data_IF_038879123730
#
_entry.id   IF_038879123730
#
_cell.length_a   1.000
_cell.length_b   1.000
_cell.length_c   1.000
_cell.angle_alpha   90.00
_cell.angle_beta   90.00
_cell.angle_gamma   90.00
#
_symmetry.space_group_name_H-M   'P 1'
#
loop_
_entity.id
_entity.type
_entity.pdbx_description
1 polymer ?
#
# COMPACT_ATOMS: atom_id res chain seq x y z
N UNK A 1 45.30 -43.07 63.24
CA UNK A 1 44.60 -44.05 64.11
C UNK A 1 43.30 -44.48 63.84
N UNK A 2 43.21 -45.70 62.98
CA UNK A 2 42.24 -46.93 62.94
C UNK A 2 41.11 -46.76 62.66
N UNK A 3 40.74 -47.34 61.16
CA UNK A 3 40.44 -48.37 61.16
C UNK A 3 39.04 -48.78 61.95
N UNK A 4 37.57 -49.02 60.97
CA UNK A 4 37.53 -50.39 60.20
C UNK A 4 35.77 -50.35 59.67
N UNK A 5 36.02 -50.71 58.04
CA UNK A 5 35.33 -51.82 57.73
C UNK A 5 34.08 -52.39 57.60
N UNK A 6 33.68 -52.52 56.64
CA UNK A 6 32.65 -54.02 56.81
C UNK A 6 31.20 -53.48 56.30
N UNK A 7 29.98 -53.74 56.35
CA UNK A 7 29.54 -55.08 54.99
C UNK A 7 28.34 -55.73 54.82
N UNK A 8 27.73 -55.38 53.68
CA UNK A 8 26.81 -56.20 53.16
C UNK A 8 25.42 -56.11 54.06
N UNK A 9 24.47 -56.18 52.95
CA UNK A 9 23.04 -57.31 52.85
C UNK A 9 21.94 -56.30 51.99
N UNK A 10 22.01 -57.20 51.04
CA UNK A 10 20.83 -57.32 49.96
C UNK A 10 19.50 -57.49 50.40
N UNK A 11 18.35 -56.92 50.12
CA UNK A 11 17.36 -56.92 49.94
C UNK A 11 16.24 -56.91 48.82
N UNK A 12 16.07 -57.13 47.97
CA UNK A 12 14.80 -56.93 46.61
C UNK A 12 13.89 -56.58 47.26
N UNK A 13 12.68 -55.12 46.74
CA UNK A 13 11.52 -55.34 47.37
C UNK A 13 11.43 -54.35 45.71
N UNK A 14 10.90 -55.57 44.62
CA UNK A 14 9.99 -54.53 43.36
C UNK A 14 8.48 -53.43 44.04
N UNK A 15 8.38 -52.30 43.83
CA UNK A 15 7.36 -52.16 43.51
C UNK A 15 7.62 -50.89 41.97
N UNK A 16 6.21 -51.51 41.59
CA UNK A 16 5.84 -50.63 40.33
C UNK A 16 5.41 -49.77 40.84
N UNK A 17 6.04 -48.44 40.05
CA UNK A 17 5.30 -47.02 40.00
C UNK A 17 5.76 -46.60 38.42
N UNK A 18 4.10 -46.72 38.26
CA UNK A 18 3.42 -46.30 36.94
C UNK A 18 4.47 -44.17 36.59
N UNK A 19 5.49 -44.63 35.83
CA UNK A 19 6.22 -43.42 35.31
C UNK A 19 4.37 -42.62 34.49
N UNK A 20 3.94 -42.00 34.91
CA UNK A 20 3.21 -41.14 33.51
C UNK A 20 4.00 -40.24 32.83
N UNK A 21 4.67 -40.81 31.74
CA UNK A 21 5.67 -40.09 30.89
C UNK A 21 4.02 -39.04 30.07
N UNK A 22 4.31 -37.72 30.66
CA UNK A 22 4.05 -36.60 30.00
C UNK A 22 4.59 -36.48 28.66
N UNK A 23 3.99 -36.47 27.80
CA UNK A 23 4.87 -36.48 26.65
C UNK A 23 4.82 -34.46 26.12
N UNK A 24 5.96 -33.99 26.69
CA UNK A 24 6.11 -32.58 26.67
C UNK A 24 6.52 -32.33 25.09
N UNK A 25 5.28 -32.41 24.63
CA UNK A 25 5.46 -31.66 22.84
C UNK A 25 6.65 -30.74 22.65
N UNK A 26 7.99 -30.80 22.50
CA UNK A 26 8.59 -29.79 22.50
C UNK A 26 8.07 -29.28 21.01
N UNK A 27 7.88 -27.95 21.13
CA UNK A 27 7.55 -27.07 19.88
C UNK A 27 9.33 -27.49 19.25
N UNK A 28 9.36 -28.37 18.15
CA UNK A 28 10.56 -27.86 17.04
C UNK A 28 10.65 -26.41 17.00
N UNK A 29 10.98 -25.78 17.67
CA UNK A 29 11.86 -24.46 17.23
C UNK A 29 12.78 -24.74 15.72
N UNK A 30 11.77 -24.34 14.65
CA UNK A 30 12.48 -24.60 13.39
C UNK A 30 13.30 -23.02 12.67
N UNK A 31 14.20 -23.47 13.67
CA UNK A 31 15.30 -22.11 13.60
C UNK A 31 16.07 -22.68 11.87
N UNK A 32 15.27 -22.76 11.11
CA UNK A 32 15.79 -22.56 9.62
C UNK A 32 15.86 -21.03 9.68
N UNK A 33 16.87 -20.49 8.79
CA UNK A 33 17.14 -19.32 8.23
C UNK A 33 16.07 -18.65 7.47
N UNK A 34 15.50 -17.70 8.04
CA UNK A 34 14.21 -16.71 7.42
C UNK A 34 15.08 -16.39 6.05
N UNK A 35 13.78 -16.40 5.48
CA UNK A 35 13.77 -15.69 3.90
C UNK A 35 13.80 -14.01 3.97
N UNK A 36 14.97 -13.52 3.35
CA UNK A 36 15.12 -12.32 3.47
C UNK A 36 14.05 -11.40 2.43
N UNK A 37 13.41 -10.64 2.85
CA UNK A 37 12.27 -9.88 1.82
C UNK A 37 12.34 -8.25 1.90
N UNK A 38 12.85 -7.19 0.86
CA UNK A 38 12.86 -6.10 1.08
C UNK A 38 11.47 -5.59 0.74
N UNK A 39 10.59 -5.04 1.10
CA UNK A 39 9.75 -3.98 0.83
C UNK A 39 9.99 -2.42 0.45
N UNK A 40 10.07 -2.03 -0.70
CA UNK A 40 10.30 -0.67 -0.93
C UNK A 40 9.08 0.21 -1.11
N UNK A 41 8.90 0.88 -0.08
CA UNK A 41 7.72 2.45 -0.01
C UNK A 41 7.88 2.94 -1.34
N UNK A 42 6.02 3.57 -1.77
CA UNK A 42 6.30 4.82 -2.57
C UNK A 42 6.49 5.87 -1.67
N UNK A 43 6.47 6.63 -1.00
CA UNK A 43 6.47 6.97 -0.04
C UNK A 43 7.01 7.06 1.27
N UNK A 44 6.95 7.84 2.28
CA UNK A 44 7.37 7.56 3.96
C UNK A 44 5.86 7.07 4.38
N UNK A 45 6.59 5.73 5.29
CA UNK A 45 5.73 5.87 6.27
C UNK A 45 3.90 5.91 6.23
N UNK A 46 3.20 5.64 6.10
CA UNK A 46 1.98 6.01 6.19
C UNK A 46 0.71 5.15 6.18
N UNK A 47 -0.54 5.44 6.43
CA UNK A 47 -1.97 4.89 6.81
C UNK A 47 -2.03 3.74 5.73
N UNK A 48 -1.95 3.97 4.76
CA UNK A 48 -1.76 2.51 3.29
C UNK A 48 -1.39 1.67 3.96
N UNK A 49 0.26 2.16 4.41
CA UNK A 49 1.30 1.17 4.77
C UNK A 49 1.04 0.54 6.47
N UNK A 50 -0.30 0.84 6.78
CA UNK A 50 -0.06 0.17 8.14
C UNK A 50 -0.60 -1.38 8.06
N UNK A 51 -0.97 -2.01 7.12
CA UNK A 51 -1.24 -3.20 7.45
C UNK A 51 0.20 -4.27 7.63
N UNK A 52 0.97 -3.48 6.54
CA UNK A 52 2.48 -4.35 6.40
C UNK A 52 3.41 -4.23 7.41
N UNK A 53 3.25 -3.27 8.23
CA UNK A 53 4.19 -2.76 9.68
C UNK A 53 3.01 -3.63 11.12
N UNK A 54 1.76 -3.66 10.49
CA UNK A 54 1.04 -4.76 11.59
C UNK A 54 1.28 -6.38 11.65
N UNK A 55 1.61 -6.80 10.19
CA UNK A 55 2.05 -7.80 10.18
C UNK A 55 3.65 -7.93 10.69
N UNK A 56 4.52 -7.12 10.39
CA UNK A 56 5.98 -7.22 10.77
C UNK A 56 5.77 -7.15 11.96
N UNK A 57 5.08 -6.14 13.16
CA UNK A 57 5.66 -6.37 14.70
C UNK A 57 4.50 -7.01 15.36
N UNK A 58 3.80 -7.91 14.54
CA UNK A 58 3.01 -8.86 15.15
C UNK A 58 3.53 -10.04 15.04
N UNK A 59 4.73 -10.17 14.26
CA UNK A 59 5.73 -11.28 13.96
C UNK A 59 4.82 -12.53 12.68
N UNK A 60 3.68 -11.84 11.58
CA UNK A 60 3.30 -13.03 10.87
C UNK A 60 4.30 -13.06 9.38
N UNK A 61 4.93 -12.02 9.28
CA UNK A 61 6.12 -12.48 8.40
C UNK A 61 6.99 -13.44 8.74
N UNK A 62 7.51 -13.24 10.48
CA UNK A 62 8.10 -14.68 10.61
C UNK A 62 7.31 -15.82 10.85
N UNK A 63 6.18 -15.73 10.71
CA UNK A 63 5.42 -17.12 11.07
C UNK A 63 5.32 -17.62 9.78
N UNK A 64 5.32 -17.52 8.58
CA UNK A 64 5.84 -17.52 7.19
C UNK A 64 6.87 -17.63 6.68
N UNK A 65 7.90 -17.88 7.40
CA UNK A 65 9.59 -18.07 7.53
C UNK A 65 9.93 -17.14 6.60
N UNK A 66 9.57 -15.51 7.11
CA UNK A 66 10.27 -14.10 6.08
C UNK A 66 10.75 -13.46 7.31
N UNK A 67 12.01 -12.71 6.88
CA UNK A 67 12.85 -11.73 7.57
C UNK A 67 12.30 -10.33 6.62
N UNK A 68 11.19 -9.69 7.13
CA UNK A 68 10.70 -8.60 6.27
C UNK A 68 11.48 -7.66 7.04
N UNK A 69 12.25 -6.21 5.67
CA UNK A 69 12.32 -4.89 5.84
C UNK A 69 11.75 -4.36 4.89
N UNK A 70 11.07 -3.01 5.85
CA UNK A 70 10.36 -2.31 4.85
C UNK A 70 11.05 -0.89 4.69
N UNK A 71 11.15 -0.16 3.62
CA UNK A 71 11.98 0.60 3.89
C UNK A 71 11.49 1.72 2.95
N UNK A 72 11.97 2.98 2.95
CA UNK A 72 11.74 4.11 2.39
C UNK A 72 12.27 4.59 0.53
N UNK A 73 11.45 4.62 -0.17
CA UNK A 73 12.35 4.92 -1.10
C UNK A 73 13.21 5.42 -1.56
N UNK A 74 14.60 5.14 -2.47
CA UNK A 74 15.73 5.81 -2.30
C UNK A 74 15.92 6.70 -3.74
N UNK A 75 17.02 6.75 -4.18
CA UNK A 75 17.37 7.65 -5.59
C UNK A 75 16.87 6.44 -6.64
N UNK A 76 15.62 7.00 -7.44
CA UNK A 76 15.17 6.33 -8.30
C UNK A 76 13.40 5.83 -8.01
N UNK A 77 12.88 5.60 -9.12
CA UNK A 77 11.10 5.29 -8.81
C UNK A 77 11.05 3.40 -8.01
N UNK A 78 10.05 3.11 -7.35
CA UNK A 78 10.15 2.17 -6.62
C UNK A 78 9.78 1.05 -8.18
N UNK A 79 9.08 0.81 -9.13
CA UNK A 79 9.09 -0.08 -9.74
C UNK A 79 10.13 -0.65 -10.62
N UNK A 80 11.19 0.83 -10.78
CA UNK A 80 12.71 0.58 -11.65
C UNK A 80 13.24 -0.24 -10.29
N UNK A 81 13.01 0.06 -9.24
CA UNK A 81 14.51 -0.46 -8.41
C UNK A 81 13.44 -2.23 -8.13
N UNK A 82 12.40 -2.62 -7.78
CA UNK A 82 11.81 -3.62 -8.08
C UNK A 82 12.27 -4.74 -9.09
N UNK A 83 12.26 -3.93 -10.31
CA UNK A 83 12.72 -4.66 -11.78
C UNK A 83 13.77 -4.72 -11.37
N UNK A 84 15.03 -4.57 -10.91
CA UNK A 84 16.37 -4.31 -10.74
C UNK A 84 16.66 -5.15 -9.46
N UNK A 85 15.52 -5.48 -8.85
CA UNK A 85 15.52 -6.82 -7.83
C UNK A 85 16.51 -6.26 -6.63
N UNK A 86 16.58 -4.89 -6.57
CA UNK A 86 16.73 -3.96 -5.30
C UNK A 86 16.02 -4.22 -3.93
N UNK A 87 14.43 -4.44 -4.16
CA UNK A 87 13.79 -5.17 -3.52
C UNK A 87 12.49 -6.24 -3.61
N UNK A 88 12.81 -6.78 -3.49
CA UNK A 88 11.59 -7.91 -3.46
C UNK A 88 10.02 -7.85 -3.91
N UNK A 89 10.03 -6.80 -3.44
CA UNK A 89 8.31 -6.31 -3.10
C UNK A 89 7.85 -4.29 -3.35
N UNK A 90 7.69 -4.19 -3.72
CA UNK A 90 7.33 -2.08 -3.96
C UNK A 90 5.92 -2.20 -3.81
N UNK A 91 5.82 -0.96 -3.45
CA UNK A 91 4.13 -0.01 -3.14
C UNK A 91 4.49 0.91 -4.16
N UNK A 92 3.59 0.75 -5.00
CA UNK A 92 3.40 1.34 -6.99
C UNK A 92 2.20 1.90 -6.62
N UNK A 93 1.75 2.23 -8.16
CA UNK A 93 0.38 2.82 -8.41
C UNK A 93 -0.09 1.96 -9.78
N UNK A 94 -1.24 1.89 -10.02
CA UNK A 94 -1.46 1.01 -11.34
C UNK A 94 -1.22 1.98 -13.32
N UNK A 95 -1.13 3.19 -12.25
CA UNK A 95 -0.80 4.44 -13.73
C UNK A 95 1.31 3.92 -13.61
N UNK A 96 1.63 4.01 -12.70
CA UNK A 96 3.23 3.61 -12.72
C UNK A 96 3.61 2.28 -13.50
N UNK A 97 2.91 1.45 -12.76
CA UNK A 97 2.98 -0.20 -13.55
C UNK A 97 2.47 0.17 -15.00
N UNK A 98 1.24 0.71 -15.08
CA UNK A 98 1.09 0.56 -16.74
C UNK A 98 1.83 1.63 -17.71
N UNK A 99 2.56 2.34 -17.31
CA UNK A 99 3.18 3.09 -17.85
C UNK A 99 5.27 2.38 -18.39
N UNK A 100 5.28 1.92 -17.18
CA UNK A 100 6.37 0.69 -16.96
C UNK A 100 6.47 -0.07 -17.84
N UNK A 101 5.63 -0.57 -18.03
CA UNK A 101 5.23 -1.68 -19.06
C UNK A 101 4.65 -1.40 -20.67
N UNK A 102 4.31 -0.26 -20.88
CA UNK A 102 4.36 0.15 -22.20
C UNK A 102 5.57 0.77 -22.86
N UNK A 103 6.46 1.30 -21.71
CA UNK A 103 7.87 2.00 -21.81
C UNK A 103 8.80 1.27 -22.53
N UNK A 104 9.50 1.82 -23.90
CA UNK A 104 10.61 1.47 -24.96
C UNK A 104 11.56 0.06 -24.34
N UNK A 105 11.82 0.58 -22.84
CA UNK A 105 12.47 -0.21 -21.85
C UNK A 105 11.61 -0.88 -20.83
N UNK A 106 10.63 -1.84 -21.63
CA UNK A 106 9.69 -1.92 -20.66
C UNK A 106 10.30 -3.20 -19.41
N UNK A 107 9.68 -2.61 -17.80
CA UNK A 107 10.47 -2.74 -16.51
C UNK A 107 9.44 -4.47 -16.30
N UNK A 108 10.39 -5.61 -16.21
CA UNK A 108 9.48 -7.00 -15.66
C UNK A 108 9.09 -7.11 -14.67
N UNK A 109 8.00 -6.12 -14.16
CA UNK A 109 7.26 -5.92 -13.08
C UNK A 109 5.76 -6.29 -13.30
N UNK A 110 5.19 -6.74 -12.47
CA UNK A 110 3.68 -6.70 -12.24
C UNK A 110 2.74 -6.90 -10.60
N UNK A 111 1.42 -6.29 -10.86
CA UNK A 111 0.92 -5.98 -9.56
C UNK A 111 0.30 -7.29 -9.15
N UNK A 112 0.65 -7.74 -7.88
CA UNK A 112 0.45 -8.42 -7.18
C UNK A 112 -1.11 -8.75 -6.00
N UNK A 113 -1.28 -7.48 -5.48
CA UNK A 113 -2.33 -6.64 -4.98
C UNK A 113 -2.56 -5.74 -5.07
N UNK A 114 -4.16 -5.24 -5.14
CA UNK A 114 -4.04 -3.74 -4.36
C UNK A 114 -4.49 -3.86 -2.69
N UNK A 115 -3.85 -2.46 -2.78
CA UNK A 115 -4.04 -2.03 -1.25
C UNK A 115 -5.56 -1.33 -0.53
N UNK A 116 -5.74 -0.67 -1.66
CA UNK A 116 -7.45 -0.56 -1.28
C UNK A 116 -8.42 -0.72 -2.56
N UNK A 117 -9.31 -1.04 -2.54
CA UNK A 117 -10.27 -1.42 -3.75
C UNK A 117 -10.84 -0.26 -4.42
N UNK A 118 -10.64 1.22 -4.42
CA UNK A 118 -11.14 1.69 -4.97
C UNK A 118 -10.62 3.84 -5.44
N UNK A 119 -10.55 4.13 -6.01
CA UNK A 119 -9.54 5.58 -5.53
C UNK A 119 -9.95 6.16 -4.86
N UNK A 120 -9.53 6.76 -3.90
CA UNK A 120 -9.89 7.41 -3.03
C UNK A 120 -9.19 8.99 -2.98
N UNK A 121 -8.77 9.41 -4.19
CA UNK A 121 -8.33 10.53 -4.52
C UNK A 121 -8.92 11.53 -5.33
N UNK A 122 -8.78 12.76 -5.21
CA UNK A 122 -9.91 14.04 -5.68
C UNK A 122 -8.87 15.29 -5.81
N UNK A 123 -9.84 15.90 -6.60
CA UNK A 123 -9.29 17.46 -6.75
C UNK A 123 -9.93 18.42 -5.80
N UNK A 124 -9.28 19.55 -4.96
CA UNK A 124 -9.35 20.03 -3.61
C UNK A 124 -9.55 21.87 -4.30
N UNK A 125 -10.18 22.44 -3.30
CA UNK A 125 -10.23 23.68 -3.01
C UNK A 125 -10.56 24.24 -1.85
N UNK A 126 -10.44 25.53 -1.48
CA UNK A 126 -11.07 26.03 -0.34
C UNK A 126 -12.35 25.97 -1.04
N UNK A 127 -13.36 25.91 0.77
CA UNK A 127 -14.74 25.88 0.89
C UNK A 127 -15.51 27.12 0.03
N UNK A 128 -15.11 27.72 0.61
CA UNK A 128 -15.14 29.64 0.05
C UNK A 128 -14.70 29.85 -1.49
N UNK A 129 -13.96 29.45 -2.35
CA UNK A 129 -13.43 30.06 -3.67
C UNK A 129 -14.26 29.63 -4.72
N UNK A 130 -15.76 28.97 -4.07
CA UNK A 130 -16.52 28.77 -5.27
C UNK A 130 -16.55 28.06 -6.40
N UNK A 131 -15.02 26.97 -6.07
CA UNK A 131 -14.61 26.36 -7.09
C UNK A 131 -15.24 24.74 -6.63
N UNK A 132 -16.28 24.29 -7.14
CA UNK A 132 -16.62 23.07 -6.93
C UNK A 132 -17.47 21.79 -8.04
N UNK A 133 -16.38 22.52 -8.79
CA UNK A 133 -16.51 21.05 -10.26
C UNK A 133 -15.35 21.01 -11.13
N UNK A 134 -15.03 20.67 -11.76
CA UNK A 134 -14.25 21.11 -13.30
C UNK A 134 -14.13 22.00 -13.82
N UNK A 135 -15.84 22.35 -14.40
CA UNK A 135 -15.99 23.22 -15.03
C UNK A 135 -15.61 24.82 -14.51
N UNK A 136 -15.20 25.02 -13.25
CA UNK A 136 -14.70 26.21 -12.38
C UNK A 136 -13.09 26.58 -12.87
N UNK A 137 -12.56 25.51 -13.47
CA UNK A 137 -11.16 25.56 -13.17
C UNK A 137 -10.42 26.17 -14.36
N UNK A 138 -11.19 26.62 -15.22
CA UNK A 138 -10.63 27.52 -16.33
C UNK A 138 -10.11 29.08 -15.59
N UNK A 139 -9.12 29.33 -15.97
CA UNK A 139 -8.21 30.67 -15.64
C UNK A 139 -7.92 30.51 -13.95
N UNK A 140 -7.83 29.22 -13.27
CA UNK A 140 -7.14 28.97 -12.15
C UNK A 140 -6.08 28.35 -11.98
N UNK A 141 -5.37 28.68 -10.93
CA UNK A 141 -4.16 27.75 -11.31
C UNK A 141 -3.79 26.43 -10.20
N UNK A 142 -3.62 25.36 -10.79
CA UNK A 142 -3.73 24.13 -10.45
C UNK A 142 -1.88 23.85 -9.83
N UNK A 143 -1.97 23.27 -8.82
CA UNK A 143 -0.91 22.86 -8.45
C UNK A 143 -0.66 21.32 -7.75
N UNK A 144 0.41 21.00 -8.65
CA UNK A 144 0.69 19.03 -8.50
C UNK A 144 2.17 18.89 -8.81
N UNK A 145 2.13 17.62 -9.27
CA UNK A 145 3.54 16.98 -9.12
C UNK A 145 4.29 17.03 -10.30
N UNK A 146 3.26 17.44 -11.83
CA UNK A 146 3.83 17.73 -13.17
C UNK A 146 3.92 16.38 -13.98
N UNK A 147 3.06 15.31 -13.68
CA UNK A 147 3.38 13.89 -14.13
C UNK A 147 2.21 14.15 -15.36
N UNK A 148 2.93 13.05 -16.68
CA UNK A 148 1.84 12.82 -17.54
C UNK A 148 0.15 12.38 -17.47
N UNK A 149 0.55 11.49 -16.19
CA UNK A 149 -1.12 11.49 -16.06
C UNK A 149 -1.84 12.15 -15.37
N UNK A 150 -1.39 12.65 -14.93
CA UNK A 150 -1.80 14.38 -13.69
C UNK A 150 -3.02 14.96 -14.96
N UNK A 151 -1.99 15.37 -15.80
CA UNK A 151 -2.17 16.58 -17.16
C UNK A 151 -3.14 15.50 -17.95
N UNK A 152 -3.18 14.32 -18.17
CA UNK A 152 -4.74 13.60 -18.66
C UNK A 152 -5.71 13.71 -18.35
N UNK A 153 -5.37 13.41 -16.90
CA UNK A 153 -6.50 13.54 -15.69
C UNK A 153 -7.63 14.57 -15.33
N UNK A 154 -6.74 15.69 -15.72
CA UNK A 154 -7.58 17.38 -15.92
C UNK A 154 -7.54 17.38 -16.90
N UNK A 155 -7.13 16.99 -17.87
CA UNK A 155 -7.71 17.15 -19.33
C UNK A 155 -9.37 16.51 -19.73
N UNK A 156 -9.16 15.33 -18.90
CA UNK A 156 -10.71 14.39 -19.11
C UNK A 156 -11.68 14.84 -18.80
N UNK A 157 -11.47 15.57 -17.19
CA UNK A 157 -12.50 16.02 -16.07
C UNK A 157 -12.84 17.37 -16.64
N UNK A 158 -12.17 18.21 -17.10
CA UNK A 158 -12.21 19.91 -17.46
C UNK A 158 -13.44 19.79 -18.80
N UNK A 159 -12.98 18.44 -20.22
CA UNK A 159 -13.67 18.60 -21.13
C UNK A 159 -14.89 18.07 -21.14
N UNK A 160 -15.14 17.08 -20.11
CA UNK A 160 -16.50 16.28 -19.53
C UNK A 160 -16.93 17.11 -19.23
N UNK A 161 -16.76 17.78 -17.95
CA UNK A 161 -17.50 19.23 -17.08
C UNK A 161 -17.89 20.27 -18.67
N UNK A 162 -17.29 20.65 -19.69
CA UNK A 162 -17.19 21.53 -21.02
C UNK A 162 -16.39 22.94 -20.47
N UNK A 163 -15.39 22.54 -20.06
CA UNK A 163 -14.45 23.70 -19.74
C UNK A 163 -13.14 23.26 -20.65
N UNK A 164 -12.72 24.71 -20.75
CA UNK A 164 -11.16 24.54 -21.95
C UNK A 164 -10.38 24.01 -20.94
N UNK A 165 -9.49 23.05 -20.92
CA UNK A 165 -7.82 22.93 -20.38
C UNK A 165 -7.18 23.61 -20.93
N UNK A 166 -6.98 24.14 -22.07
CA UNK A 166 -6.02 25.03 -22.22
C UNK A 166 -5.99 26.96 -21.30
N UNK A 167 -7.09 26.58 -20.84
CA UNK A 167 -6.78 27.92 -19.72
C UNK A 167 -6.81 27.39 -18.27
N UNK A 168 -6.52 26.51 -17.64
CA UNK A 168 -5.98 25.99 -16.55
C UNK A 168 -4.63 26.20 -16.64
N UNK A 169 -4.11 26.96 -15.53
CA UNK A 169 -2.67 27.30 -15.30
C UNK A 169 -2.17 25.74 -14.75
N UNK A 170 -1.36 25.30 -14.70
CA UNK A 170 -0.38 24.21 -13.96
C UNK A 170 0.90 24.73 -13.73
N UNK A 171 0.87 24.76 -12.42
CA UNK A 171 2.44 24.65 -11.77
C UNK A 171 2.99 23.57 -11.04
N UNK A 172 4.10 23.10 -10.59
CA UNK A 172 4.73 22.60 -9.55
C UNK A 172 4.38 22.56 -8.86
N UNK A 173 3.64 21.69 -7.23
CA UNK A 173 3.70 22.38 -6.18
C UNK A 173 4.80 22.56 -5.03
N UNK A 174 4.88 23.34 -4.46
CA UNK A 174 6.10 23.85 -3.78
C UNK A 174 6.45 22.76 -2.24
N UNK A 175 5.26 21.82 -2.22
CA UNK A 175 5.40 20.78 -1.16
C UNK A 175 4.43 21.32 0.00
N UNK A 176 4.14 22.36 0.00
CA UNK A 176 3.33 23.06 1.14
C UNK A 176 1.73 22.67 1.31
N UNK A 177 1.51 22.08 0.54
CA UNK A 177 0.44 20.96 0.61
C UNK A 177 -1.48 22.25 0.55
N UNK A 178 -2.05 21.10 2.09
CA UNK A 178 -3.35 22.73 1.85
C UNK A 178 -3.21 23.84 2.10
N UNK A 179 -1.67 24.58 2.54
CA UNK A 179 -1.47 25.91 2.87
C UNK A 179 -1.10 26.53 1.73
N UNK A 180 -0.62 25.83 0.87
CA UNK A 180 -0.77 26.70 -0.90
C UNK A 180 -2.25 27.16 -1.06
N UNK A 181 -3.28 26.64 -0.86
CA UNK A 181 -4.39 27.03 -1.33
C UNK A 181 -5.08 28.05 -0.82
N UNK A 182 -5.19 29.56 -1.93
CA UNK A 182 -5.99 30.51 -1.88
C UNK A 182 -4.83 31.40 -1.64
N UNK A 183 -3.41 30.87 -1.97
CA UNK A 183 -2.09 31.61 -1.69
C UNK A 183 -1.47 31.72 -2.63
N UNK A 184 -1.05 30.26 -3.21
CA UNK A 184 -0.46 30.17 -4.76
C UNK A 184 -0.94 29.68 -5.51
N UNK A 185 -1.96 28.81 -5.19
CA UNK A 185 -2.61 27.84 -5.98
C UNK A 185 -4.25 27.90 -5.63
N UNK A 186 -4.99 27.79 -6.57
CA UNK A 186 -6.55 27.93 -6.20
C UNK A 186 -7.03 26.55 -6.61
N UNK A 187 -6.32 25.12 -6.64
CA UNK A 187 -6.44 23.54 -6.47
C UNK A 187 -5.42 22.97 -6.48
N UNK A 188 -5.65 21.70 -5.82
CA UNK A 188 -4.85 20.61 -5.64
C UNK A 188 -5.63 19.83 -5.99
N UNK A 189 -4.60 18.34 -6.10
CA UNK A 189 -4.85 16.70 -5.80
C UNK A 189 -4.33 16.44 -4.83
N UNK A 190 -5.95 15.92 -4.16
CA UNK A 190 -4.83 15.46 -2.54
C UNK A 190 -5.74 13.32 -2.31
N UNK A 191 -5.58 12.61 -1.47
CA UNK A 191 -5.55 11.97 -0.84
C UNK A 191 -7.08 12.36 0.10
N UNK A 192 -8.03 11.98 0.07
CA UNK A 192 -9.05 11.81 1.26
C UNK A 192 -8.64 11.44 2.36
N UNK A 193 -7.96 10.23 2.64
CA UNK A 193 -8.06 9.78 4.00
C UNK A 193 -6.56 10.11 4.75
N UNK A 194 -5.80 11.10 3.70
CA UNK A 194 -4.63 11.55 4.02
C UNK A 194 -4.61 13.38 4.21
N UNK A 195 -4.47 13.75 3.11
CA UNK A 195 -4.51 15.47 2.90
C UNK A 195 -5.33 15.86 3.26
N UNK A 196 -6.55 15.38 2.85
CA UNK A 196 -8.32 16.08 3.58
C UNK A 196 -8.22 15.75 4.89
N UNK A 197 -7.77 14.73 6.23
CA UNK A 197 -8.20 14.80 7.27
C UNK A 197 -6.79 16.11 7.75
N UNK A 198 -5.43 15.95 7.33
CA UNK A 198 -4.76 16.78 7.88
C UNK A 198 -5.25 18.27 7.54
N UNK A 199 -6.32 18.69 6.69
CA UNK A 199 -6.86 20.23 6.51
C UNK A 199 -7.48 20.52 7.32
N UNK A 200 -8.42 19.27 7.22
CA UNK A 200 -9.48 19.47 8.29
C UNK A 200 -8.91 19.45 9.95
N UNK A 201 -8.07 18.85 10.51
CA UNK A 201 -7.73 18.86 11.64
C UNK A 201 -6.83 20.26 11.68
N UNK A 202 -6.34 20.57 10.65
CA UNK A 202 -6.29 22.36 10.90
C UNK A 202 -7.03 23.06 10.85
N UNK A 203 -8.48 23.06 10.74
CA UNK A 203 -9.38 23.91 10.32
C UNK A 203 -9.69 24.35 8.99
N UNK A 204 -9.06 23.87 7.77
CA UNK A 204 -9.13 23.96 6.27
C UNK A 204 -10.37 23.02 6.04
N UNK A 205 -11.30 24.03 5.80
CA UNK A 205 -12.94 23.42 5.17
C UNK A 205 -12.23 22.98 3.95
N UNK A 206 -12.52 22.34 2.92
CA UNK A 206 -12.11 21.85 1.53
C UNK A 206 -13.55 21.68 0.79
N UNK A 207 -13.96 22.16 -0.79
CA UNK A 207 -14.97 21.28 -1.40
C UNK A 207 -13.66 20.25 -1.90
N UNK A 208 -14.31 18.90 -1.98
CA UNK A 208 -13.62 17.43 -2.59
C UNK A 208 -14.07 17.17 -3.88
N UNK A 209 -13.82 16.75 -4.67
CA UNK A 209 -14.82 16.31 -5.97
C UNK A 209 -13.41 15.16 -6.34
N UNK A 210 -14.06 14.01 -6.20
CA UNK A 210 -13.75 12.66 -5.87
C UNK A 210 -13.57 12.59 -7.55
N UNK A 211 -12.66 11.52 -7.99
CA UNK A 211 -12.03 11.52 -8.92
C UNK A 211 -13.26 10.37 -10.13
N UNK A 212 -13.30 9.78 -9.28
CA UNK A 212 -14.18 8.25 -9.22
C UNK A 212 -15.39 8.85 -10.02
N UNK A 213 -16.03 9.91 -9.05
CA UNK A 213 -17.25 10.25 -9.63
C UNK A 213 -17.27 11.19 -10.57
N UNK A 214 -16.00 11.64 -11.04
CA UNK A 214 -16.16 13.14 -11.99
C UNK A 214 -16.07 11.73 -13.50
N UNK A 215 -15.11 10.98 -13.31
CA UNK A 215 -15.22 9.71 -14.50
C UNK A 215 -14.71 8.49 -14.11
N UNK A 216 -16.12 7.71 -14.59
CA UNK A 216 -15.46 5.71 -13.84
C UNK A 216 -14.15 5.60 -14.07
N UNK A 217 -13.51 5.81 -15.05
CA UNK A 217 -12.28 5.12 -15.45
C UNK A 217 -11.03 6.07 -14.87
N UNK A 218 -11.12 6.47 -13.65
CA UNK A 218 -10.11 7.10 -12.72
C UNK A 218 -10.57 6.62 -11.71
N UNK A 219 -11.19 5.81 -11.30
CA UNK A 219 -12.06 4.58 -10.31
C UNK A 219 -10.64 3.17 -10.36
N UNK A 220 -9.29 3.93 -10.39
CA UNK A 220 -8.08 2.51 -10.72
C UNK A 220 -7.04 2.69 -9.29
N UNK A 221 -6.64 1.56 -9.08
CA UNK A 221 -5.98 1.05 -8.39
C UNK A 221 -4.93 1.91 -7.53
N UNK A 222 -4.53 2.42 -6.36
CA UNK A 222 -3.89 2.83 -5.87
C UNK A 222 -3.36 3.28 -4.40
N UNK A 223 -2.55 2.59 -3.33
CA UNK A 223 -1.40 2.44 -4.08
C UNK A 223 -1.98 0.25 -4.27
N UNK A 224 -0.85 0.32 -4.73
CA UNK A 224 -0.50 -1.35 -5.61
C UNK A 224 0.76 -1.73 -5.02
N UNK A 225 1.27 -3.19 -4.40
CA UNK A 225 2.01 -4.08 -4.27
C UNK A 225 2.37 -4.91 -5.57
N UNK A 226 3.67 -4.69 -5.87
CA UNK A 226 4.32 -5.03 -7.11
C UNK A 226 5.17 -6.15 -6.55
N UNK A 227 5.72 -6.43 -7.76
CA UNK A 227 7.11 -7.39 -7.42
C UNK A 227 7.66 -8.06 -8.81
N UNK A 228 8.33 -8.61 -8.86
CA UNK A 228 9.30 -8.64 -10.30
C UNK A 228 9.24 -10.16 -10.90
N UNK A 229 9.05 -10.40 -12.33
CA UNK A 229 8.33 -11.04 -12.99
C UNK A 229 9.53 -12.51 -12.39
N UNK A 230 11.10 -12.12 -12.19
CA UNK A 230 12.01 -12.79 -11.85
C UNK A 230 11.90 -13.54 -10.12
N UNK A 231 11.18 -12.54 -9.42
CA UNK A 231 10.72 -12.99 -8.16
C UNK A 231 9.32 -14.03 -8.14
N UNK A 232 7.97 -13.77 -9.05
CA UNK A 232 7.59 -14.59 -9.53
C UNK A 232 7.70 -16.07 -10.04
N UNK A 233 9.29 -16.24 -10.61
CA UNK A 233 8.82 -17.34 -11.47
C UNK A 233 10.30 -18.29 -10.60
N UNK A 234 11.31 -17.58 -9.77
CA UNK A 234 12.07 -18.33 -8.97
C UNK A 234 11.12 -18.29 -7.17
N UNK A 235 10.19 -17.96 -7.03
CA UNK A 235 9.73 -18.47 -5.62
C UNK A 235 8.47 -17.73 -5.63
N UNK A 236 7.35 -18.12 -6.23
CA UNK A 236 6.18 -17.93 -5.95
C UNK A 236 5.46 -18.66 -4.52
N UNK A 237 6.30 -19.48 -4.08
CA UNK A 237 5.54 -19.81 -2.96
C UNK A 237 6.15 -18.75 -1.75
N UNK A 238 7.22 -17.84 -1.96
CA UNK A 238 7.50 -16.84 -0.73
C UNK A 238 6.64 -15.39 -1.52
N UNK A 239 6.40 -15.40 -2.62
CA UNK A 239 5.24 -14.31 -3.55
C UNK A 239 3.91 -14.52 -2.15
N UNK A 240 3.10 -15.81 -2.04
CA UNK A 240 1.78 -16.50 -1.65
C UNK A 240 2.39 -16.10 -0.40
N UNK A 241 3.71 -16.11 0.40
CA UNK A 241 3.95 -16.38 2.17
C UNK A 241 3.78 -14.65 2.51
N UNK A 242 4.38 -14.04 1.99
CA UNK A 242 4.33 -12.55 1.87
C UNK A 242 2.76 -12.10 2.28
N UNK A 243 2.14 -12.60 0.73
CA UNK A 243 0.71 -11.67 1.17
C UNK A 243 -0.33 -12.38 2.14
N UNK A 244 -0.28 -13.22 2.22
CA UNK A 244 -0.83 -13.59 3.63
C UNK A 244 -0.60 -13.55 4.75
N UNK A 245 0.70 -13.16 5.12
CA UNK A 245 1.38 -12.59 6.10
C UNK A 245 0.69 -10.73 6.04
N UNK A 246 0.70 -10.33 5.24
CA UNK A 246 -0.10 -8.78 4.65
C UNK A 246 -1.38 -8.25 4.76
N UNK A 247 -2.08 -9.72 3.90
CA UNK A 247 -3.65 -9.96 4.50
C UNK A 247 -4.12 -10.13 5.91
N UNK A 248 -3.11 -10.37 6.79
CA UNK A 248 -3.69 -10.61 7.93
C UNK A 248 -3.61 -9.25 8.93
N UNK A 249 -1.94 -8.30 8.64
CA UNK A 249 -1.76 -7.14 8.98
C UNK A 249 -2.73 -6.54 8.49
N UNK A 250 -3.65 -6.31 7.62
CA UNK A 250 -5.25 -5.89 7.06
C UNK A 250 -6.03 -6.04 7.55
N UNK A 251 -6.21 -7.30 7.93
CA UNK A 251 -7.67 -7.56 8.68
C UNK A 251 -6.97 -7.11 9.76
N UNK A 252 -6.35 -7.28 10.60
CA UNK A 252 -6.01 -6.79 12.13
C UNK A 252 -6.69 -5.04 11.71
N UNK A 253 -6.12 -4.21 11.16
CA UNK A 253 -6.03 -3.24 11.00
C UNK A 253 -7.52 -2.48 10.89
N UNK A 254 -8.55 -3.80 9.88
CA UNK A 254 -9.92 -3.51 9.81
C UNK A 254 -10.59 -3.75 11.00
N UNK A 255 -10.15 -4.31 11.77
CA UNK A 255 -10.77 -4.77 12.86
C UNK A 255 -10.61 -4.10 13.82
N UNK A 256 -9.14 -3.23 14.31
CA UNK A 256 -9.62 -2.23 15.34
C UNK A 256 -8.23 -0.97 14.67
N UNK A 257 -8.66 0.06 13.76
CA UNK A 257 -7.99 0.77 13.19
C UNK A 257 -7.19 1.39 14.18
N UNK A 258 -7.52 1.90 15.33
CA UNK A 258 -6.90 2.83 16.24
C UNK A 258 -5.64 1.96 16.99
N UNK A 259 -5.99 0.79 17.12
CA UNK A 259 -4.78 0.14 17.40
C UNK A 259 -3.69 0.07 16.83
N UNK A 260 -4.26 -0.18 15.51
CA UNK A 260 -3.38 -0.19 14.08
C UNK A 260 -2.83 1.21 13.74
N UNK A 261 -2.97 2.16 14.18
CA UNK A 261 -2.42 3.32 13.82
C UNK A 261 -1.11 3.43 15.01
N UNK A 262 -1.82 3.22 15.99
CA UNK A 262 -0.59 3.37 17.43
C UNK A 262 0.74 2.68 17.01
N UNK A 263 0.34 1.01 15.76
CA UNK A 263 1.55 0.63 15.49
C UNK A 263 2.11 0.68 14.15
N UNK A 264 1.86 1.90 13.15
CA UNK A 264 2.05 2.95 12.41
C UNK A 264 2.91 3.82 13.01
N UNK A 265 2.21 4.61 14.50
CA UNK A 265 3.16 5.68 15.08
C UNK A 265 4.79 5.55 15.54
N UNK A 266 4.76 4.28 15.54
CA UNK A 266 5.70 3.50 15.91
C UNK A 266 6.96 3.67 15.50
N UNK A 267 6.55 3.62 13.79
CA UNK A 267 7.38 4.26 12.43
C UNK A 267 7.13 5.07 11.62
N UNK A 268 6.45 5.81 12.41
CA UNK A 268 6.10 7.51 11.58
C UNK A 268 5.82 8.28 12.76
N UNK A 269 6.84 8.42 13.63
CA UNK A 269 6.12 9.25 14.77
C UNK A 269 6.67 10.35 14.70
N UNK A 270 6.80 11.54 13.16
CA UNK A 270 6.94 12.49 12.67
C UNK A 270 5.76 13.23 12.64
N UNK A 271 4.02 12.10 12.61
CA UNK A 271 3.08 12.43 12.10
C UNK A 271 2.31 12.70 13.89
N UNK A 272 0.93 13.74 13.77
CA UNK A 272 0.53 13.34 15.12
C UNK A 272 -0.62 12.24 14.98
N UNK A 273 -0.49 11.07 15.95
CA UNK A 273 -1.13 10.15 16.66
C UNK A 273 -2.74 10.61 16.54
N UNK A 274 -3.56 11.59 16.82
CA UNK A 274 -5.04 11.56 16.04
C UNK A 274 -5.12 11.78 14.68
N UNK A 275 -4.12 12.48 14.04
CA UNK A 275 -4.41 12.54 12.41
C UNK A 275 -4.11 11.03 11.92
N UNK A 276 -3.36 10.21 12.35
CA UNK A 276 -2.97 8.85 11.93
C UNK A 276 -4.58 7.81 12.35
N UNK A 277 -5.07 8.09 13.55
CA UNK A 277 -6.10 7.51 13.73
C UNK A 277 -7.32 7.69 13.02
N UNK A 278 -7.84 8.96 12.65
CA UNK A 278 -8.73 9.58 11.77
C UNK A 278 -8.61 9.33 10.37
N UNK A 279 -7.37 9.06 9.55
CA UNK A 279 -6.93 8.57 8.56
C UNK A 279 -6.81 6.85 8.71
N UNK A 280 -6.30 6.15 9.55
CA UNK A 280 -6.77 5.00 9.82
C UNK A 280 -7.98 4.66 9.63
N UNK A 281 -8.80 5.18 10.44
CA UNK A 281 -10.62 4.67 10.91
C UNK A 281 -11.18 4.96 9.26
N UNK A 282 -10.61 6.11 8.41
CA UNK A 282 -10.89 6.25 6.82
C UNK A 282 -11.13 4.98 6.09
N UNK A 283 -9.32 4.98 5.80
CA UNK A 283 -9.11 4.01 4.99
C UNK A 283 -9.40 2.22 5.37
N UNK A 284 -9.63 2.00 6.91
CA UNK A 284 -10.19 0.50 7.47
C UNK A 284 -11.23 0.61 6.47
N UNK A 285 -12.60 1.46 6.03
CA UNK A 285 -13.25 0.77 5.24
C UNK A 285 -13.00 0.81 3.70
N UNK A 286 -11.72 1.01 3.22
CA UNK A 286 -11.27 1.05 2.43
C UNK A 286 -10.59 0.01 1.62
N UNK A 287 -9.96 -0.38 2.43
CA UNK A 287 -9.45 -2.18 2.28
C UNK A 287 -9.79 -2.94 1.65
N UNK A 288 -11.72 -3.66 1.91
CA UNK A 288 -12.22 -4.41 1.35
C UNK A 288 -13.23 -4.08 0.70
N UNK A 289 -13.70 -2.78 0.49
CA UNK A 289 -14.77 -2.03 0.28
C UNK A 289 -16.01 -2.77 -0.20
N UNK A 290 -15.64 -3.43 -1.51
CA UNK A 290 -16.63 -4.44 -2.28
C UNK A 290 -15.78 -5.91 -2.44
N UNK A 291 -15.17 -6.37 -1.89
CA UNK A 291 -14.67 -7.64 -1.83
C UNK A 291 -14.21 -8.13 -0.59
N UNK A 292 -14.80 -9.48 -0.52
CA UNK A 292 -14.31 -10.87 0.44
C UNK A 292 -12.97 -11.15 1.11
N UNK A 293 -11.71 -10.58 0.00
CA UNK A 293 -10.59 -11.36 -0.25
C UNK A 293 -9.48 -10.04 -0.06
N UNK A 294 -8.81 -9.52 0.87
CA UNK A 294 -8.41 -8.21 0.37
C UNK A 294 -6.77 -8.70 -0.41
N UNK A 295 -6.93 -7.73 -1.52
CA UNK A 295 -5.70 -7.51 -2.39
C UNK A 295 -6.38 -7.64 -3.78
N UNK A 296 -7.68 -8.47 -4.10
CA UNK A 296 -8.06 -8.92 -5.43
C UNK A 296 -8.37 -7.52 -6.15
N UNK A 297 -7.91 -7.82 -7.49
CA UNK A 297 -8.07 -7.17 -8.28
C UNK A 297 -8.84 -7.00 -9.49
N UNK A 298 -9.35 -6.29 -10.42
CA UNK A 298 -10.23 -7.23 -11.22
C UNK A 298 -9.80 -6.78 -12.65
N UNK A 299 -10.01 -6.97 -14.05
CA UNK A 299 -9.84 -6.70 -15.15
C UNK A 299 -10.12 -5.94 -15.84
N UNK A 300 -11.49 -5.45 -15.27
CA UNK A 300 -12.12 -4.26 -16.18
C UNK A 300 -11.57 -2.84 -15.33
N UNK A 301 -11.26 -2.91 -14.53
CA UNK A 301 -10.62 -1.22 -13.87
C UNK A 301 -8.92 -1.36 -14.07
N UNK A 302 -8.04 -2.54 -14.58
CA UNK A 302 -7.30 -2.28 -15.25
C UNK A 302 -6.97 -2.39 -16.78
N UNK A 303 -7.83 -1.90 -17.53
CA UNK A 303 -8.44 -2.54 -19.12
C UNK A 303 -8.78 -0.87 -18.94
N UNK A 304 -9.88 -0.51 -18.45
CA UNK A 304 -10.76 1.15 -18.25
C UNK A 304 -9.49 1.56 -18.41
N UNK A 305 -8.87 1.84 -17.33
CA UNK A 305 -8.08 2.88 -16.54
C UNK A 305 -6.52 2.70 -18.16
N UNK A 306 -6.17 1.83 -18.45
CA UNK A 306 -5.05 2.06 -19.27
C UNK A 306 -5.46 1.70 -20.79
N UNK A 307 -7.00 1.77 -21.46
CA UNK A 307 -7.47 2.87 -22.58
C UNK A 307 -7.78 4.20 -22.14
N UNK A 308 -7.75 4.84 -21.10
CA UNK A 308 -7.82 6.13 -20.35
C UNK A 308 -6.66 6.70 -21.19
N UNK A 309 -5.15 6.28 -20.42
CA UNK A 309 -4.15 6.74 -20.46
C UNK A 309 -3.81 6.53 -22.34
N UNK A 310 -4.26 6.05 -22.91
CA UNK A 310 -3.93 5.61 -24.63
C UNK A 310 -4.87 6.73 -25.18
N UNK A 311 -5.95 6.92 -24.54
CA UNK A 311 -6.72 8.18 -25.26
C UNK A 311 -6.08 9.64 -25.06
N UNK A 312 -6.11 9.62 -23.96
CA UNK A 312 -5.26 10.66 -23.71
C UNK A 312 -3.26 10.83 -24.37
N UNK A 313 -3.36 9.99 -24.68
CA UNK A 313 -1.48 10.19 -25.21
C UNK A 313 -0.56 9.64 -24.45
N UNK A 314 -0.60 9.60 -22.84
CA UNK A 314 0.03 9.34 -22.19
C UNK A 314 0.84 7.76 -22.78
N UNK A 315 0.00 6.84 -22.75
CA UNK A 315 1.30 5.58 -23.39
C UNK A 315 0.41 5.26 -24.74
N UNK A 316 1.77 4.67 -25.78
CA UNK A 316 1.08 4.55 -27.37
C UNK A 316 0.24 3.29 -27.46
N UNK A 317 0.17 2.48 -26.54
CA UNK A 317 -1.15 1.58 -26.66
C UNK A 317 -1.62 0.72 -25.20
N UNK A 318 -2.73 0.82 -25.11
CA UNK A 318 -3.68 -0.02 -23.80
C UNK A 318 -3.35 -1.20 -23.42
N UNK A 319 -2.72 -1.82 -22.55
CA UNK A 319 -2.67 -2.99 -22.04
C UNK A 319 -3.29 -3.66 -21.56
N UNK A 320 -3.83 -5.28 -22.06
CA UNK A 320 -4.70 -6.05 -21.38
C UNK A 320 -4.42 -6.20 -19.88
N UNK A 321 -5.05 -6.23 -19.06
CA UNK A 321 -5.22 -6.59 -17.31
C UNK A 321 -4.20 -7.21 -17.19
N UNK A 322 -4.10 -9.03 -18.16
CA UNK A 322 -3.73 -9.82 -17.76
C UNK A 322 -1.81 -9.92 -17.81
N UNK A 323 -1.72 -8.47 -18.54
CA UNK A 323 0.05 -8.08 -19.08
C UNK A 323 0.55 -7.31 -17.14
N UNK A 324 -0.58 -6.51 -16.99
CA UNK A 324 -0.09 -6.06 -15.59
C UNK A 324 -0.40 -6.20 -14.19
N UNK A 325 -1.38 -7.07 -13.68
CA UNK A 325 -1.10 -7.80 -12.62
C UNK A 325 -1.33 -9.56 -12.45
N UNK A 326 -1.50 -10.32 -11.28
CA UNK A 326 -2.36 -11.46 -11.25
C UNK A 326 -2.62 -11.23 -9.80
N UNK A 327 -4.14 -12.40 -9.39
CA UNK A 327 -4.67 -12.52 -8.51
C UNK A 327 -4.32 -13.76 -8.10
N UNK A 328 -3.25 -14.74 -8.61
CA UNK A 328 -2.46 -15.94 -8.60
C UNK A 328 -2.00 -16.63 -6.92
N UNK A 329 -1.59 -15.47 -6.20
CA UNK A 329 -0.62 -15.74 -5.07
C UNK A 329 -1.74 -15.03 -3.95
N UNK A 330 -2.57 -14.55 -4.10
CA UNK A 330 -4.15 -14.45 -3.00
C UNK A 330 -4.97 -15.32 -2.70
N UNK A 331 -4.92 -15.83 -1.65
CA UNK A 331 -6.01 -17.42 -0.96
C UNK A 331 -6.43 -17.11 0.13
#
# INVERSE_FOLDING_TARGET
MRNWKKTTAMMVAAAMAMTMTAAVSAEEETNGDLKKVTVILDYVPNTNHTGMYVALDKGYYEAEGLDVEIVEPTDGATATLVAQQKGTFGISYQEDVTIALTAEDRLPIKAVATIIQHNTSGFVSLADSGITSPADFEGKTYAGWGGPGESAVLEACMTQAGADFSKLNIVVSDGSGFEALGKSCDLMWFFEGWDCVMAAMNGCELNYMELRQLDERLDYYTPVIITSDAVIDSDPEMVKAFLRATAKGYADVIADPDAAAEVLYDHASDYDLEMLKKSQEYLAEKFMEDTDTWGMMKDEVWDNYSAFLQEYGVISEALPAADCYTNEFLQ
#
